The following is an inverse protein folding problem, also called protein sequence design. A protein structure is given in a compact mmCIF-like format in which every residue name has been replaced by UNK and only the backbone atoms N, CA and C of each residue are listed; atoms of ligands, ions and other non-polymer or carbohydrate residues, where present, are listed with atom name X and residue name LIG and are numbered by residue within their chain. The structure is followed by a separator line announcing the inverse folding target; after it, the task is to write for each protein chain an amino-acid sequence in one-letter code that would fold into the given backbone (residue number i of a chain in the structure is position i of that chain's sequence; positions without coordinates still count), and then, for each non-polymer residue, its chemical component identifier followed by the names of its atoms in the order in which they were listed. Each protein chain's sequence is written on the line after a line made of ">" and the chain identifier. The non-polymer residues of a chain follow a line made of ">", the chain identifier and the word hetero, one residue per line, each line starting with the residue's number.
data_IF_020617778160
#
_entry.id   IF_020617778160
#
_cell.length_a   1.000
_cell.length_b   1.000
_cell.length_c   1.000
_cell.angle_alpha   90.00
_cell.angle_beta   90.00
_cell.angle_gamma   90.00
#
_symmetry.space_group_name_H-M   'P 1'
#
loop_
_entity.id
_entity.type
_entity.pdbx_description
1 polymer ?
#
# COMPACT_ATOMS: atom_id res chain seq x y z
N UNK A 1 -17.71 -9.43 -11.96
CA UNK A 1 -18.74 -8.73 -11.33
C UNK A 1 -18.88 -6.92 -11.47
N UNK A 2 -19.65 -6.47 -12.06
CA UNK A 2 -19.83 -5.06 -12.55
C UNK A 2 -20.39 -4.05 -11.03
N UNK A 3 -19.91 -2.93 -11.90
CA UNK A 3 -20.01 -1.98 -10.78
C UNK A 3 -21.23 -2.25 -9.40
N UNK A 4 -22.49 -2.64 -10.48
CA UNK A 4 -23.95 -2.16 -8.89
C UNK A 4 -23.63 -3.72 -8.59
N UNK A 5 -23.15 -4.64 -8.69
CA UNK A 5 -23.07 -5.97 -7.86
C UNK A 5 -22.23 -5.44 -6.68
N UNK A 6 -20.98 -4.50 -6.70
CA UNK A 6 -19.89 -3.97 -5.79
C UNK A 6 -21.31 -2.97 -5.04
N UNK A 7 -21.80 -1.72 -5.41
CA UNK A 7 -22.19 -0.84 -4.58
C UNK A 7 -23.38 -1.90 -3.55
N UNK A 8 -24.23 -3.25 -4.51
CA UNK A 8 -25.08 -3.53 -3.56
C UNK A 8 -24.37 -4.15 -2.23
N UNK A 9 -23.48 -4.66 -2.66
CA UNK A 9 -22.47 -5.91 -1.67
C UNK A 9 -22.29 -4.58 -0.32
N UNK A 10 -21.40 -3.63 -0.98
CA UNK A 10 -21.46 -2.61 -0.10
C UNK A 10 -22.20 -2.02 1.19
N UNK A 11 -23.54 -1.38 0.46
CA UNK A 11 -24.01 -1.16 1.25
C UNK A 11 -24.62 -2.13 2.27
N UNK A 12 -25.10 -3.68 1.37
CA UNK A 12 -25.32 -4.63 2.36
C UNK A 12 -24.43 -4.45 3.98
N UNK A 13 -22.77 -4.82 3.79
CA UNK A 13 -21.74 -4.33 4.61
C UNK A 13 -22.37 -3.41 5.35
N UNK A 14 -22.01 -2.06 5.40
CA UNK A 14 -22.52 -1.18 5.73
C UNK A 14 -24.04 -1.19 6.72
N UNK A 15 -24.76 -1.39 6.09
CA UNK A 15 -25.79 -1.90 6.79
C UNK A 15 -25.66 -2.49 8.55
N UNK A 16 -25.18 -3.96 8.07
CA UNK A 16 -24.49 -4.66 9.18
C UNK A 16 -23.20 -4.15 10.34
N UNK A 17 -22.53 -3.44 9.71
CA UNK A 17 -21.78 -2.67 10.82
C UNK A 17 -22.08 -1.19 11.50
N UNK A 18 -21.61 -1.85 13.06
CA UNK A 18 -21.74 -1.20 13.52
C UNK A 18 -20.88 0.34 13.37
N UNK A 19 -20.81 1.17 14.80
CA UNK A 19 -20.26 2.45 14.20
C UNK A 19 -18.92 1.99 14.61
N UNK A 20 -18.25 1.44 15.54
CA UNK A 20 -17.18 0.73 15.58
C UNK A 20 -16.35 -0.03 14.85
N UNK A 21 -17.24 -0.36 13.86
CA UNK A 21 -16.67 -1.31 12.74
C UNK A 21 -16.26 -0.17 11.54
N UNK A 22 -17.19 0.86 11.34
CA UNK A 22 -16.94 1.98 10.41
C UNK A 22 -16.07 2.13 10.69
N UNK A 23 -15.43 3.06 11.90
CA UNK A 23 -14.68 3.51 12.30
C UNK A 23 -13.21 2.51 12.00
N UNK A 24 -12.93 1.40 12.67
CA UNK A 24 -12.42 0.63 12.48
C UNK A 24 -11.52 0.22 10.64
N UNK A 25 -12.72 0.13 10.16
CA UNK A 25 -12.54 0.03 8.46
C UNK A 25 -11.97 1.35 7.90
N UNK A 26 -12.27 2.50 8.27
CA UNK A 26 -11.16 3.95 8.12
C UNK A 26 -10.20 4.01 8.41
N UNK A 27 -9.43 3.11 9.84
CA UNK A 27 -8.42 3.39 10.15
C UNK A 27 -7.45 2.56 9.24
N UNK A 28 -6.05 3.11 9.74
CA UNK A 28 -4.90 2.68 9.09
C UNK A 28 -3.59 2.86 10.00
N UNK A 29 -3.14 2.04 11.24
CA UNK A 29 -2.44 2.36 11.85
C UNK A 29 -0.74 1.98 10.86
N UNK A 30 -0.28 1.96 11.22
CA UNK A 30 1.70 1.79 11.05
C UNK A 30 1.90 0.46 11.38
N UNK A 31 2.46 -0.76 11.26
CA UNK A 31 2.17 -1.99 11.37
C UNK A 31 3.13 -2.26 12.89
N UNK A 32 3.65 -0.94 13.34
CA UNK A 32 5.07 -1.47 15.04
C UNK A 32 3.45 -0.92 15.92
N UNK A 33 2.42 -0.38 15.41
CA UNK A 33 1.52 -0.12 16.35
C UNK A 33 0.39 -0.79 16.61
N UNK A 34 0.34 -1.83 15.84
CA UNK A 34 -0.44 -3.23 15.78
C UNK A 34 0.19 -4.66 16.56
N UNK A 35 -0.79 -4.24 17.89
CA UNK A 35 -0.72 -5.66 18.50
C UNK A 35 -0.92 -7.23 17.54
N UNK A 36 -1.00 -8.12 18.16
CA UNK A 36 -1.67 -9.22 18.16
C UNK A 36 -3.02 -9.47 18.73
N UNK A 37 -3.86 -9.67 17.53
CA UNK A 37 -5.27 -9.97 18.18
C UNK A 37 -6.25 -8.16 17.37
N UNK A 38 -5.08 -6.86 17.77
CA UNK A 38 -5.55 -5.65 17.39
C UNK A 38 -6.56 -5.33 15.99
N UNK A 39 -6.16 -6.28 14.87
CA UNK A 39 -6.78 -6.22 13.71
C UNK A 39 -8.16 -7.20 13.74
N UNK A 40 -8.20 -8.11 14.49
CA UNK A 40 -10.07 -8.33 14.36
C UNK A 40 -10.88 -7.94 15.24
N UNK A 41 -10.12 -7.22 16.52
CA UNK A 41 -11.21 -6.99 17.61
C UNK A 41 -11.48 -5.61 17.48
N UNK A 42 -10.50 -4.30 16.65
CA UNK A 42 -10.97 -3.27 16.39
C UNK A 42 -11.57 -3.07 14.43
N UNK A 43 -11.76 -4.30 14.04
CA UNK A 43 -11.68 -4.53 12.60
C UNK A 43 -11.35 -3.86 11.84
N UNK A 44 -9.90 -3.43 12.17
CA UNK A 44 -9.00 -2.68 11.10
C UNK A 44 -9.45 -2.60 9.62
N UNK A 45 -9.47 -2.15 8.89
CA UNK A 45 -9.55 -2.06 7.60
C UNK A 45 -8.10 -1.90 6.58
N UNK A 46 -7.15 -1.46 7.07
CA UNK A 46 -5.81 -1.72 6.29
C UNK A 46 -4.92 -1.29 7.88
N UNK A 47 -3.71 -1.67 7.13
CA UNK A 47 -2.47 -1.71 8.03
C UNK A 47 -0.92 -1.19 7.07
N UNK A 48 -0.28 -0.63 7.43
CA UNK A 48 0.64 -0.08 6.29
C UNK A 48 2.08 -0.28 7.18
N UNK A 49 3.01 -0.58 6.24
CA UNK A 49 4.38 -0.90 6.53
C UNK A 49 4.90 0.67 5.78
N UNK A 50 5.24 1.30 6.81
CA UNK A 50 6.27 2.73 5.93
C UNK A 50 7.88 2.37 6.25
N UNK A 51 8.28 3.35 5.68
CA UNK A 51 9.93 2.58 5.92
C UNK A 51 10.54 2.16 7.30
N UNK A 52 10.66 0.91 6.86
CA UNK A 52 11.69 0.22 7.94
C UNK A 52 10.32 -0.70 8.80
N UNK A 53 8.79 -0.86 8.46
CA UNK A 53 8.19 -2.15 8.73
C UNK A 53 8.32 -3.50 8.33
N UNK A 54 9.88 -3.80 7.87
CA UNK A 54 9.97 -4.90 7.78
C UNK A 54 9.70 -6.31 8.53
N UNK A 55 9.32 -7.83 8.26
CA UNK A 55 9.30 -8.66 9.62
C UNK A 55 10.82 -8.58 9.64
N UNK A 56 11.29 -10.23 10.42
CA UNK A 56 12.17 -10.53 10.81
C UNK A 56 12.23 -12.37 10.44
N UNK A 57 13.55 -12.76 10.05
CA UNK A 57 13.90 -12.08 8.69
C UNK A 57 13.40 -11.30 7.75
N UNK A 58 14.35 -10.33 6.72
CA UNK A 58 13.34 -9.66 5.82
C UNK A 58 13.57 -10.17 4.71
N UNK A 59 12.63 -10.69 3.82
CA UNK A 59 13.13 -11.72 3.22
C UNK A 59 11.58 -11.84 2.06
N UNK A 60 11.05 -12.47 1.42
CA UNK A 60 9.93 -12.10 0.06
C UNK A 60 9.44 -13.06 1.20
N UNK A 61 9.38 -14.08 1.47
CA UNK A 61 8.40 -15.61 1.98
C UNK A 61 7.82 -14.88 3.63
N UNK A 62 8.77 -14.37 4.41
CA UNK A 62 8.48 -13.61 5.58
C UNK A 62 7.64 -12.35 5.19
N UNK A 63 7.60 -11.18 4.09
CA UNK A 63 6.63 -10.78 3.98
C UNK A 63 5.13 -11.34 3.51
N UNK A 64 5.32 -12.30 2.55
CA UNK A 64 4.12 -12.94 2.40
C UNK A 64 3.36 -13.62 3.65
N UNK A 65 4.18 -13.93 4.46
CA UNK A 65 3.80 -14.88 5.60
C UNK A 65 2.93 -13.58 6.75
N UNK A 66 4.07 -12.75 6.44
CA UNK A 66 3.15 -11.53 7.72
C UNK A 66 1.89 -10.86 7.43
N UNK A 67 2.15 -10.28 5.62
CA UNK A 67 0.59 -9.95 5.43
C UNK A 67 -0.55 -11.36 5.46
N UNK A 68 0.26 -12.48 5.39
CA UNK A 68 -1.19 -13.21 5.20
C UNK A 68 -1.87 -13.50 6.68
N UNK A 69 -0.79 -13.62 7.93
CA UNK A 69 -1.40 -13.23 8.90
C UNK A 69 -1.53 -12.32 9.25
N UNK A 70 -2.28 -11.48 8.76
CA UNK A 70 -2.82 -9.80 9.12
C UNK A 70 -4.36 -10.16 8.16
N UNK A 71 -4.08 -10.84 7.21
CA UNK A 71 -5.71 -11.12 6.40
C UNK A 71 -5.77 -12.36 6.90
N UNK A 72 -5.69 -13.39 8.02
CA UNK A 72 -6.02 -14.60 8.50
C UNK A 72 -6.91 -14.20 9.96
N UNK A 73 -6.26 -12.93 9.91
CA UNK A 73 -6.72 -12.04 11.44
C UNK A 73 -8.38 -11.38 11.07
N UNK A 74 -8.14 -10.87 10.27
CA UNK A 74 -9.03 -9.75 9.83
C UNK A 74 -10.27 -10.46 9.19
N UNK A 75 -10.26 -11.56 8.90
CA UNK A 75 -11.10 -12.80 8.50
C UNK A 75 -11.94 -13.26 9.46
N UNK A 76 -11.23 -13.17 11.12
CA UNK A 76 -11.90 -13.72 12.24
C UNK A 76 -12.64 -12.84 12.14
N UNK A 77 -12.67 -11.08 12.41
CA UNK A 77 -13.38 -10.25 12.63
C UNK A 77 -14.68 -10.64 12.53
N UNK A 78 -15.88 -10.23 13.27
CA UNK A 78 -17.16 -10.58 12.84
C UNK A 78 -17.72 -10.64 11.64
N UNK A 79 -17.63 -9.17 10.62
CA UNK A 79 -18.02 -9.26 9.14
C UNK A 79 -16.83 -10.08 8.29
N UNK A 80 -15.88 -10.46 8.65
CA UNK A 80 -14.47 -11.07 8.03
C UNK A 80 -14.40 -10.39 6.73
N UNK A 81 -14.20 -8.66 6.92
CA UNK A 81 -13.89 -8.35 5.67
C UNK A 81 -12.67 -8.24 5.67
N UNK A 82 -11.87 -8.63 4.80
CA UNK A 82 -10.43 -8.66 4.36
C UNK A 82 -9.58 -7.25 4.28
N UNK A 83 -8.08 -7.35 5.06
CA UNK A 83 -7.25 -6.24 5.08
C UNK A 83 -6.59 -5.62 3.78
N UNK A 84 -6.79 -4.21 3.72
CA UNK A 84 -5.65 -3.85 2.86
C UNK A 84 -4.18 -3.78 3.32
N UNK A 85 -3.22 -4.49 2.96
CA UNK A 85 -1.88 -4.16 3.87
C UNK A 85 -1.39 -3.17 2.55
N UNK A 86 -0.86 -2.27 2.71
CA UNK A 86 -0.24 -1.15 2.20
C UNK A 86 1.23 -1.00 2.70
N UNK A 87 1.91 -0.55 1.44
CA UNK A 87 3.72 0.13 1.59
C UNK A 87 4.24 1.36 0.76
N UNK A 88 5.10 1.75 1.05
CA UNK A 88 5.53 2.76 0.53
C UNK A 88 6.79 2.36 -0.31
N UNK A 89 6.38 1.76 -1.67
CA UNK A 89 7.14 1.03 -2.83
C UNK A 89 7.25 2.22 -3.90
N UNK A 90 8.18 3.04 -3.45
CA UNK A 90 8.55 4.52 -4.36
C UNK A 90 9.34 4.52 -5.30
N UNK A 91 10.32 3.38 -5.37
CA UNK A 91 10.92 2.92 -6.21
C UNK A 91 11.56 1.84 -6.57
N UNK A 92 10.61 1.08 -6.08
CA UNK A 92 10.46 -0.54 -6.49
C UNK A 92 10.08 -1.19 -5.19
N UNK A 93 9.74 -2.13 -4.86
CA UNK A 93 9.37 -2.77 -3.63
C UNK A 93 10.74 -2.34 -2.10
N UNK A 94 11.16 -1.54 -2.27
CA UNK A 94 12.40 -1.14 -1.71
C UNK A 94 12.09 -1.62 -0.06
N UNK A 95 11.21 -1.79 0.71
CA UNK A 95 11.03 -2.30 2.02
C UNK A 95 11.58 -3.32 1.94
N UNK A 96 11.30 -4.71 0.91
CA UNK A 96 12.15 -5.95 0.75
C UNK A 96 13.60 -6.42 0.63
N UNK A 97 13.68 -6.87 1.27
CA UNK A 97 15.81 -7.03 1.06
C UNK A 97 15.66 -8.11 -0.38
N UNK A 98 16.23 -7.97 -1.34
CA UNK A 98 16.56 -8.86 -2.54
C UNK A 98 15.21 -8.09 -3.45
N UNK A 99 14.29 -7.21 -3.60
CA UNK A 99 13.44 -6.63 -4.44
C UNK A 99 14.30 -5.32 -5.22
N UNK A 100 13.77 -5.30 -6.61
CA UNK A 100 14.57 -4.27 -7.41
C UNK A 100 14.64 -3.11 -7.08
N UNK A 101 15.33 -2.44 -6.73
CA UNK A 101 15.72 -0.85 -6.36
C UNK A 101 15.47 -0.11 -8.14
N UNK A 102 14.78 0.66 -8.39
CA UNK A 102 14.89 1.89 -9.34
C UNK A 102 15.27 3.33 -8.76
N UNK A 103 15.67 4.15 -9.73
CA UNK A 103 15.42 5.21 -9.48
C UNK A 103 14.65 5.91 -8.82
N UNK A 104 14.81 6.94 -7.99
CA UNK A 104 13.56 7.93 -7.42
C UNK A 104 13.06 8.70 -8.48
N UNK A 105 11.77 8.89 -8.54
CA UNK A 105 10.78 9.49 -9.59
C UNK A 105 11.33 11.05 -9.85
N UNK A 106 11.94 11.46 -9.85
CA UNK A 106 12.83 12.67 -9.90
C UNK A 106 13.65 11.76 -11.05
N UNK A 107 14.48 11.05 -10.81
CA UNK A 107 15.13 10.94 -11.50
C UNK A 107 14.61 9.55 -13.28
N UNK A 108 13.55 9.09 -12.65
CA UNK A 108 12.54 8.71 -14.07
C UNK A 108 11.98 9.70 -14.44
N UNK A 109 11.47 10.76 -14.34
CA UNK A 109 10.89 11.95 -14.92
C UNK A 109 12.02 12.92 -15.84
N UNK A 110 13.35 12.35 -15.38
CA UNK A 110 14.05 13.19 -16.10
C UNK A 110 14.46 12.61 -17.47
N UNK A 111 14.00 11.34 -17.52
CA UNK A 111 14.24 10.59 -18.68
C UNK A 111 13.15 10.64 -19.71
N UNK A 112 12.01 11.62 -19.43
CA UNK A 112 10.86 11.99 -20.05
C UNK A 112 10.35 11.01 -20.88
N UNK A 113 10.54 9.43 -20.19
CA UNK A 113 10.05 8.24 -21.46
C UNK A 113 8.99 7.44 -20.03
N UNK A 114 7.75 7.95 -20.51
CA UNK A 114 6.37 7.41 -20.19
C UNK A 114 6.58 5.88 -20.18
N UNK A 115 7.24 4.82 -21.26
CA UNK A 115 6.94 3.69 -21.34
C UNK A 115 8.09 2.87 -20.60
N UNK A 116 9.15 3.77 -19.94
CA UNK A 116 10.14 3.09 -19.11
C UNK A 116 9.29 3.37 -17.56
N UNK A 117 9.06 4.46 -17.39
CA UNK A 117 8.19 4.76 -16.32
C UNK A 117 6.77 3.15 -15.97
N UNK A 118 6.48 3.54 -17.10
CA UNK A 118 4.89 2.35 -17.08
C UNK A 118 5.78 0.73 -16.48
N UNK A 119 7.19 0.53 -17.05
CA UNK A 119 7.73 -0.58 -17.18
C UNK A 119 8.48 -1.07 -15.78
N UNK A 120 8.63 -0.32 -14.88
CA UNK A 120 9.12 0.19 -13.72
C UNK A 120 7.96 -0.04 -12.75
N UNK A 121 6.55 0.41 -12.85
CA UNK A 121 5.65 0.39 -12.10
C UNK A 121 5.71 -0.91 -12.33
N UNK A 122 5.23 -1.64 -13.29
CA UNK A 122 4.93 -3.41 -13.36
C UNK A 122 5.78 -4.03 -13.15
N UNK A 123 7.26 -3.74 -12.86
CA UNK A 123 8.06 -4.44 -11.93
C UNK A 123 7.71 -4.51 -9.85
N UNK A 124 7.57 -3.07 -10.21
CA UNK A 124 7.58 -2.56 -8.52
C UNK A 124 5.93 -3.55 -8.22
N UNK A 125 4.68 -3.35 -8.85
CA UNK A 125 4.03 -4.10 -8.38
C UNK A 125 3.37 -5.71 -8.41
N UNK A 126 4.24 -6.17 -9.72
CA UNK A 126 4.53 -7.74 -9.51
C UNK A 126 5.27 -8.25 -7.95
N UNK A 127 6.50 -7.41 -8.02
CA UNK A 127 7.08 -7.85 -6.67
C UNK A 127 6.31 -7.73 -5.44
N UNK A 128 5.30 -6.01 -4.96
CA UNK A 128 4.54 -6.13 -4.45
C UNK A 128 3.24 -7.04 -4.09
N UNK A 129 3.24 -7.79 -5.34
CA UNK A 129 1.89 -8.70 -4.89
C UNK A 129 2.38 -9.76 -4.73
N UNK A 130 3.72 -10.38 -5.43
CA UNK A 130 4.24 -11.62 -4.69
C UNK A 130 4.62 -11.64 -3.02
N UNK A 131 4.44 -10.59 -2.55
CA UNK A 131 4.47 -10.33 -0.89
C UNK A 131 2.84 -10.28 -0.71
N UNK A 132 1.82 -10.32 -1.34
CA UNK A 132 0.61 -10.70 -0.58
C UNK A 132 0.13 -9.03 -0.42
N UNK A 133 1.21 -8.02 -0.59
CA UNK A 133 1.11 -6.18 -0.83
C UNK A 133 -0.09 -6.06 -1.99
N UNK A 134 -1.25 -5.23 -1.58
CA UNK A 134 -2.53 -5.10 -2.62
C UNK A 134 -2.25 -3.19 -2.46
N UNK A 135 -1.88 -2.96 -1.64
CA UNK A 135 -1.67 -1.31 -1.78
C UNK A 135 -0.39 -0.70 -1.92
N UNK A 136 -0.43 0.08 -2.90
CA UNK A 136 1.38 1.30 -3.08
C UNK A 136 1.00 2.14 -3.09
N UNK A 137 1.27 3.11 -2.00
CA UNK A 137 1.25 4.68 -1.77
C UNK A 137 2.36 5.42 -2.69
N UNK A 138 2.66 4.76 -4.04
CA UNK A 138 3.49 5.66 -5.00
C UNK A 138 2.74 5.13 -6.51
N UNK A 139 2.53 5.91 -7.50
CA UNK A 139 3.39 6.88 -7.44
C UNK A 139 3.27 8.52 -6.87
N UNK A 140 4.37 8.95 -6.35
CA UNK A 140 4.12 10.39 -6.18
C UNK A 140 3.42 11.41 -7.62
N UNK A 141 1.80 11.93 -7.83
CA UNK A 141 1.62 12.72 -9.09
C UNK A 141 1.43 14.46 -8.38
N UNK A 142 2.61 14.56 -7.63
CA UNK A 142 2.50 15.76 -7.31
C UNK A 142 3.17 16.87 -8.30
N UNK A 143 3.19 17.74 -8.92
CA UNK A 143 3.96 19.33 -9.46
C UNK A 143 4.40 20.09 -8.20
N UNK A 144 6.14 19.46 -8.63
CA UNK A 144 6.98 20.33 -7.32
C UNK A 144 6.74 21.66 -8.23
N UNK A 145 7.21 22.87 -7.02
CA UNK A 145 6.96 24.05 -7.28
C UNK A 145 7.98 24.65 -6.53
N UNK A 146 8.58 24.50 -5.31
CA UNK A 146 9.37 24.57 -4.67
C UNK A 146 10.63 23.95 -4.29
N UNK A 147 12.20 24.16 -4.61
CA UNK A 147 13.30 22.98 -3.99
C UNK A 147 13.49 23.00 -2.88
N UNK A 148 12.63 23.69 -2.16
CA UNK A 148 12.99 23.59 -0.48
C UNK A 148 12.11 22.73 -0.17
N UNK A 149 11.10 22.14 -0.81
CA UNK A 149 10.72 21.02 -0.49
C UNK A 149 11.14 19.65 -0.11
N UNK A 150 10.77 19.17 1.38
CA UNK A 150 11.99 18.04 1.59
C UNK A 150 11.35 16.73 0.84
N UNK A 151 10.47 16.46 0.13
CA UNK A 151 10.00 15.33 -0.77
C UNK A 151 9.89 15.59 -2.28
N UNK A 152 10.81 16.58 -2.81
CA UNK A 152 11.15 16.90 -4.44
C UNK A 152 11.34 15.82 -4.59
N UNK A 153 12.48 14.92 -4.13
CA UNK A 153 13.05 13.90 -5.24
C UNK A 153 11.67 12.46 -5.33
N UNK A 154 10.37 12.52 -4.62
CA UNK A 154 9.80 11.95 -4.73
C UNK A 154 8.32 11.96 -5.96
N UNK A 155 8.77 13.17 -6.47
CA UNK A 155 8.04 13.90 -7.47
C UNK A 155 8.70 13.18 -8.68
N UNK A 156 7.79 13.30 -9.94
CA UNK A 156 8.59 13.24 -11.26
C UNK A 156 9.47 14.70 -11.90
N UNK A 157 8.59 15.86 -11.24
CA UNK A 157 9.66 16.73 -11.89
C UNK A 157 8.11 18.20 -11.37
N UNK A 158 8.51 19.52 -12.25
CA UNK A 158 7.83 20.46 -12.35
C UNK A 158 6.81 20.97 -13.42
N UNK A 159 7.13 20.20 -14.17
CA UNK A 159 6.51 20.25 -15.87
C UNK A 159 5.14 19.71 -15.61
N UNK A 160 3.77 19.96 -15.42
CA UNK A 160 2.38 19.44 -15.44
C UNK A 160 2.35 18.72 -16.24
N UNK A 161 2.95 18.55 -17.60
CA UNK A 161 3.17 17.90 -19.05
C UNK A 161 3.73 16.57 -18.69
N UNK A 162 4.47 16.60 -17.75
CA UNK A 162 5.39 15.38 -17.07
C UNK A 162 5.03 14.51 -16.37
N UNK A 163 4.23 15.19 -15.53
CA UNK A 163 3.77 14.60 -14.17
C UNK A 163 2.26 13.63 -14.65
#
# INVERSE_FOLDING_TARGET
>A
MNEQDVETKVDALLREMTLAEKIGQMTQPEKGSVRPGDVAALGLGSVISGGGGNPTPNTPQAWAGMVRGYQEEALRSRLGIPLLYGVDAVHGHNNVRGATLFPHLIGLGATADAGLVRRVARATAVECAATGVRWDFAPMVSVVQDARWGRYYEAFGDDTALV
#
